data_IF_134403345868
#
_entry.id   IF_134403345868
#
_cell.length_a   1.000
_cell.length_b   1.000
_cell.length_c   1.000
_cell.angle_alpha   90.00
_cell.angle_beta   90.00
_cell.angle_gamma   90.00
#
_symmetry.space_group_name_H-M   'P 1'
#
loop_
_entity.id
_entity.type
_entity.pdbx_description
1 polymer ?
#
# COMPACT_ATOMS: atom_id res chain seq x y z
N UNK A 1 15.13 24.95 -30.92
CA UNK A 1 14.10 24.08 -30.44
C UNK A 1 14.94 22.97 -29.59
N UNK A 2 14.37 23.10 -28.57
CA UNK A 2 15.56 22.12 -27.11
C UNK A 2 15.24 20.90 -27.29
N UNK A 3 16.71 19.59 -28.28
CA UNK A 3 17.09 18.54 -28.32
C UNK A 3 17.29 18.21 -27.08
N UNK A 4 16.15 17.91 -26.03
CA UNK A 4 16.39 17.32 -24.43
C UNK A 4 15.41 16.02 -24.54
N UNK A 5 16.25 15.20 -24.20
CA UNK A 5 15.79 14.21 -23.96
C UNK A 5 14.15 14.09 -22.79
N UNK A 6 13.18 13.31 -22.96
CA UNK A 6 11.90 13.93 -21.78
C UNK A 6 11.80 11.86 -21.13
N UNK A 7 12.05 12.40 -20.61
CA UNK A 7 11.34 10.82 -19.37
C UNK A 7 10.71 11.24 -18.39
N UNK A 8 9.17 10.23 -18.59
CA UNK A 8 8.05 10.11 -17.72
C UNK A 8 7.97 9.35 -16.63
N UNK A 9 7.92 9.83 -15.83
CA UNK A 9 7.34 8.59 -14.49
C UNK A 9 6.05 8.49 -14.17
N UNK A 10 5.53 6.98 -13.89
CA UNK A 10 4.38 6.46 -13.91
C UNK A 10 4.59 5.47 -12.82
N UNK A 11 3.88 5.83 -11.53
CA UNK A 11 4.03 4.91 -10.48
C UNK A 11 2.68 3.92 -10.47
N UNK A 12 1.64 4.56 -10.91
CA UNK A 12 0.70 3.37 -10.99
C UNK A 12 0.42 2.31 -11.96
N UNK A 13 -0.63 1.71 -11.95
CA UNK A 13 -0.35 0.58 -12.74
C UNK A 13 -1.47 0.89 -13.72
N UNK A 14 -2.02 2.35 -14.02
CA UNK A 14 -2.77 2.99 -15.57
C UNK A 14 -1.98 4.43 -15.01
N UNK A 15 -1.65 4.39 -17.12
CA UNK A 15 -1.15 5.71 -17.38
C UNK A 15 -2.36 6.89 -16.99
N UNK A 16 -1.37 8.09 -16.32
CA UNK A 16 -2.26 9.01 -15.84
C UNK A 16 -2.25 9.94 -17.39
N UNK A 17 -3.35 10.58 -16.84
CA UNK A 17 -4.12 11.22 -18.31
C UNK A 17 -2.58 12.54 -18.83
N UNK A 18 -2.31 13.32 -18.02
CA UNK A 18 -0.64 14.02 -18.05
C UNK A 18 0.41 13.24 -18.96
N UNK A 19 0.43 12.00 -18.52
CA UNK A 19 1.43 11.33 -18.92
C UNK A 19 1.07 10.82 -20.00
N UNK A 20 -0.24 10.03 -20.33
CA UNK A 20 -0.63 9.80 -21.46
C UNK A 20 -0.61 10.94 -22.97
N UNK A 21 -1.08 12.18 -22.32
CA UNK A 21 -1.02 13.39 -23.25
C UNK A 21 0.46 13.82 -24.15
N UNK A 22 1.56 13.43 -22.37
CA UNK A 22 2.87 13.88 -22.67
C UNK A 22 3.73 12.73 -23.24
N UNK A 23 2.89 11.09 -24.01
CA UNK A 23 4.05 10.01 -24.01
C UNK A 23 4.61 10.49 -25.53
N UNK A 24 3.63 11.23 -26.59
CA UNK A 24 4.09 11.20 -27.36
C UNK A 24 5.38 11.91 -27.90
N UNK A 25 6.16 12.82 -27.04
CA UNK A 25 6.78 13.59 -26.90
C UNK A 25 7.92 12.93 -26.55
N UNK A 26 7.77 11.99 -25.08
CA UNK A 26 8.54 10.80 -24.30
C UNK A 26 9.60 10.61 -25.42
N UNK A 27 11.11 10.49 -24.75
CA UNK A 27 11.73 9.55 -25.09
C UNK A 27 11.73 7.90 -24.42
N UNK A 28 11.12 7.94 -22.95
CA UNK A 28 11.23 6.60 -22.43
C UNK A 28 10.05 7.29 -21.27
N UNK A 29 9.34 6.34 -20.74
CA UNK A 29 8.29 6.47 -19.51
C UNK A 29 8.70 5.10 -18.26
N UNK A 30 9.09 5.66 -17.87
CA UNK A 30 9.42 5.02 -16.28
C UNK A 30 8.14 4.04 -15.55
N UNK A 31 7.96 2.96 -15.16
CA UNK A 31 6.80 2.52 -14.32
C UNK A 31 6.86 1.47 -13.37
N UNK A 32 6.02 1.36 -12.81
CA UNK A 32 6.45 -0.34 -12.14
C UNK A 32 5.45 -1.18 -12.60
N UNK A 33 5.58 -1.51 -13.57
CA UNK A 33 4.81 -2.53 -13.93
C UNK A 33 4.69 -2.40 -15.58
N UNK A 34 5.16 -3.21 -16.64
CA UNK A 34 5.19 -3.10 -17.92
C UNK A 34 4.00 -3.92 -18.29
N UNK A 35 2.89 -4.28 -17.67
CA UNK A 35 1.52 -4.17 -18.16
C UNK A 35 0.85 -2.79 -17.92
N UNK A 36 1.34 -1.75 -17.77
CA UNK A 36 0.50 -0.45 -17.80
C UNK A 36 -0.37 -0.13 -18.44
N UNK A 37 -1.44 -0.15 -18.07
CA UNK A 37 -3.23 -0.14 -18.85
C UNK A 37 -2.78 1.41 -19.39
N UNK A 38 -3.87 1.56 -20.15
CA UNK A 38 -4.01 2.77 -21.04
C UNK A 38 -3.33 3.64 -22.07
N UNK A 39 -2.04 2.36 -22.07
CA UNK A 39 -0.90 2.47 -23.31
C UNK A 39 -1.18 2.19 -23.82
N UNK A 40 -0.92 2.98 -25.42
CA UNK A 40 -1.34 2.28 -26.67
C UNK A 40 -0.05 1.66 -27.33
N UNK A 41 0.01 0.53 -27.80
CA UNK A 41 0.34 -0.51 -28.46
C UNK A 41 2.37 -0.08 -28.59
N UNK A 42 1.67 0.85 -29.69
CA UNK A 42 2.96 1.68 -31.01
C UNK A 42 3.78 2.73 -29.21
N UNK A 43 3.26 2.94 -28.30
CA UNK A 43 4.52 3.61 -26.97
C UNK A 43 4.77 2.34 -26.00
N UNK A 44 4.95 1.24 -26.24
CA UNK A 44 4.81 0.13 -25.44
C UNK A 44 6.64 -0.25 -25.33
N UNK A 45 7.54 -0.13 -26.20
CA UNK A 45 9.43 0.23 -26.59
C UNK A 45 9.21 1.23 -25.64
N UNK A 46 8.75 2.55 -25.16
CA UNK A 46 9.03 3.24 -23.96
C UNK A 46 9.20 2.62 -22.79
N UNK A 47 8.68 1.93 -22.53
CA UNK A 47 8.66 1.75 -21.14
C UNK A 47 9.83 1.12 -20.47
N UNK A 48 10.27 1.55 -19.43
CA UNK A 48 11.27 0.61 -18.21
C UNK A 48 10.78 0.84 -17.15
N UNK A 49 10.35 -0.91 -17.02
CA UNK A 49 9.93 -1.38 -15.42
C UNK A 49 11.13 -1.27 -14.55
N UNK A 50 10.69 -0.70 -13.60
CA UNK A 50 11.86 -0.85 -12.53
C UNK A 50 11.09 -1.19 -10.92
N UNK A 51 11.51 -1.33 -10.02
CA UNK A 51 11.31 -1.45 -8.80
C UNK A 51 10.74 -0.21 -7.91
N UNK A 52 9.30 -0.15 -7.26
CA UNK A 52 9.09 0.85 -6.67
C UNK A 52 10.20 1.76 -5.88
N UNK A 53 10.32 3.18 -6.37
CA UNK A 53 11.04 3.92 -5.49
C UNK A 53 10.68 4.68 -4.53
N UNK A 54 11.21 3.99 -3.14
CA UNK A 54 10.80 4.51 -1.90
C UNK A 54 11.30 5.17 -1.46
N UNK A 55 11.21 5.74 -0.19
CA UNK A 55 11.80 6.62 0.50
C UNK A 55 13.23 6.23 1.07
N UNK A 56 13.98 6.81 0.89
CA UNK A 56 15.41 6.78 1.72
C UNK A 56 15.51 5.46 2.92
N UNK A 57 14.53 6.04 4.00
CA UNK A 57 14.58 5.01 5.14
C UNK A 57 14.28 3.63 5.05
N UNK A 58 13.09 3.44 3.99
CA UNK A 58 12.79 1.65 3.67
C UNK A 58 14.34 1.07 3.57
N UNK A 59 15.16 1.76 3.26
CA UNK A 59 16.33 0.80 2.11
C UNK A 59 17.74 0.81 3.58
N UNK A 60 17.38 1.83 4.67
CA UNK A 60 18.64 1.82 5.27
C UNK A 60 17.91 1.04 6.95
N UNK A 61 19.00 -0.17 7.34
CA UNK A 61 18.95 -0.92 7.66
C UNK A 61 18.60 -0.37 9.48
N UNK A 62 17.29 -0.55 9.81
CA UNK A 62 17.06 -0.49 11.32
C UNK A 62 16.48 -1.61 11.89
N UNK A 63 17.00 -1.55 13.51
CA UNK A 63 16.71 -2.61 14.24
C UNK A 63 15.50 -2.30 14.28
N UNK A 64 14.91 -3.87 13.89
CA UNK A 64 12.85 -3.66 14.03
C UNK A 64 12.46 -3.67 15.16
N UNK A 65 11.67 -2.96 15.57
CA UNK A 65 10.53 -3.12 17.30
C UNK A 65 10.21 -4.52 16.92
N UNK A 66 10.34 -5.18 18.55
CA UNK A 66 9.99 -6.86 18.62
C UNK A 66 8.28 -6.37 18.82
N UNK A 67 7.65 -7.23 17.90
CA UNK A 67 6.24 -7.54 18.43
C UNK A 67 6.45 -8.52 19.57
N UNK A 68 5.01 -8.15 20.23
CA UNK A 68 4.76 -8.97 21.15
C UNK A 68 4.00 -9.92 20.71
N UNK A 69 4.15 -11.15 20.43
CA UNK A 69 3.43 -12.24 19.66
C UNK A 69 1.97 -12.97 20.01
N UNK A 70 2.10 -12.21 20.73
CA UNK A 70 0.44 -12.74 21.63
C UNK A 70 -0.56 -11.58 20.91
N UNK A 71 -0.28 -10.84 20.54
CA UNK A 71 -1.25 -9.81 19.80
C UNK A 71 -1.41 -10.04 18.20
N UNK A 72 -2.43 -9.77 17.77
CA UNK A 72 -2.98 -9.41 16.02
C UNK A 72 -2.64 -7.81 16.04
N UNK A 73 -1.48 -7.55 15.40
CA UNK A 73 -1.28 -6.40 15.49
C UNK A 73 -1.66 -5.89 13.94
N UNK A 74 -2.69 -5.01 13.58
CA UNK A 74 -3.22 -4.27 12.81
C UNK A 74 -2.04 -2.96 12.25
N UNK A 75 -2.44 -2.54 10.74
CA UNK A 75 -1.90 -1.43 10.24
C UNK A 75 -3.63 -0.59 10.04
N UNK A 76 -4.38 1.08 10.20
CA UNK A 76 -5.18 0.93 9.35
C UNK A 76 -4.64 2.38 9.02
N UNK A 77 -4.36 2.57 7.45
CA UNK A 77 -3.82 4.09 6.96
C UNK A 77 -4.72 4.31 5.35
N UNK A 78 -5.46 5.60 5.78
CA UNK A 78 -6.02 6.17 4.68
C UNK A 78 -5.31 6.69 3.50
N UNK A 79 -4.21 6.74 3.54
CA UNK A 79 -3.10 7.55 2.90
C UNK A 79 -2.77 9.26 3.07
N UNK A 80 -2.59 9.98 2.35
CA UNK A 80 -2.32 11.24 2.94
C UNK A 80 -2.97 12.04 3.34
N UNK A 81 -4.85 12.22 2.90
CA UNK A 81 -5.45 12.97 2.87
C UNK A 81 -6.19 11.88 4.37
N UNK A 82 -5.89 10.95 4.59
CA UNK A 82 -6.64 10.00 5.27
C UNK A 82 -7.88 9.82 5.45
N UNK A 83 -8.81 8.45 5.39
CA UNK A 83 -10.12 8.08 5.12
C UNK A 83 -11.02 8.56 5.75
N UNK A 84 -12.29 9.23 5.84
CA UNK A 84 -13.60 9.04 6.36
C UNK A 84 -14.33 7.65 6.57
N UNK A 85 -13.97 6.92 5.47
CA UNK A 85 -14.59 5.56 5.71
C UNK A 85 -14.03 4.98 6.84
N UNK A 86 -12.66 4.93 6.75
CA UNK A 86 -11.71 4.07 7.45
C UNK A 86 -12.14 4.19 8.85
N UNK A 87 -12.26 5.59 9.41
CA UNK A 87 -12.52 6.39 10.61
C UNK A 87 -14.17 6.35 11.29
N UNK A 88 -15.17 6.05 9.81
CA UNK A 88 -16.72 5.62 10.80
C UNK A 88 -16.56 4.29 10.56
N UNK A 89 -16.02 3.24 9.90
CA UNK A 89 -16.86 2.02 9.87
C UNK A 89 -15.65 1.04 10.21
N UNK A 90 -14.53 1.14 9.90
CA UNK A 90 -13.22 -0.01 10.33
C UNK A 90 -13.14 -0.05 12.37
N UNK A 91 -13.63 0.89 12.80
CA UNK A 91 -13.62 0.65 14.05
C UNK A 91 -14.57 -0.24 14.92
N UNK A 92 -15.88 -0.46 14.00
CA UNK A 92 -16.96 -1.85 14.58
C UNK A 92 -15.82 -2.87 13.92
N UNK A 93 -15.28 -3.30 12.90
CA UNK A 93 -14.98 -4.16 12.81
C UNK A 93 -13.61 -4.59 13.95
N UNK A 94 -12.65 -3.57 14.25
CA UNK A 94 -11.76 -3.86 15.16
C UNK A 94 -12.53 -4.23 16.94
N UNK A 95 -13.46 -3.32 17.05
CA UNK A 95 -14.38 -4.04 18.17
C UNK A 95 -14.99 -5.48 17.73
N UNK A 96 -15.09 -5.87 16.97
CA UNK A 96 -15.83 -6.83 16.52
C UNK A 96 -14.36 -8.26 16.53
N UNK A 97 -12.98 -8.22 16.53
CA UNK A 97 -12.14 -8.86 15.99
C UNK A 97 -11.49 -9.06 17.85
N UNK A 98 -11.52 -8.08 18.31
CA UNK A 98 -10.85 -7.72 19.78
C UNK A 98 -12.12 -9.18 20.86
N UNK A 99 -13.22 -9.29 20.42
CA UNK A 99 -14.08 -10.48 21.18
C UNK A 99 -13.34 -11.44 20.71
N UNK A 100 -12.81 -12.02 19.77
CA UNK A 100 -12.11 -13.61 20.01
C UNK A 100 -10.53 -13.54 20.01
N UNK A 101 -9.89 -12.26 19.49
CA UNK A 101 -8.09 -11.88 19.44
C UNK A 101 -7.74 -11.08 20.47
N UNK A 102 -6.57 -11.12 20.83
CA UNK A 102 -6.31 -9.76 21.31
C UNK A 102 -5.34 -8.99 20.54
N UNK A 103 -5.75 -7.77 20.11
CA UNK A 103 -6.06 -6.76 18.87
C UNK A 103 -4.79 -5.59 19.61
N UNK A 104 -4.11 -5.51 18.87
CA UNK A 104 -3.22 -4.12 18.77
C UNK A 104 -3.41 -3.30 17.51
N UNK A 105 -3.97 -2.21 17.54
CA UNK A 105 -4.03 -1.77 16.79
C UNK A 105 -3.32 -0.24 16.29
N UNK A 106 -2.82 0.53 14.80
CA UNK A 106 -2.15 1.11 14.41
C UNK A 106 -2.74 1.94 13.33
N UNK A 107 -3.99 2.91 13.95
CA UNK A 107 -4.91 3.46 13.31
C UNK A 107 -4.46 5.05 13.20
N UNK A 108 -4.64 5.52 11.35
CA UNK A 108 -4.39 7.05 11.33
C UNK A 108 -6.17 7.31 10.97
N UNK A 109 -6.11 8.26 11.54
CA UNK A 109 -7.76 8.97 11.70
C UNK A 109 -7.95 10.36 10.63
N UNK A 110 -8.64 10.42 10.00
CA UNK A 110 -9.50 11.66 9.68
C UNK A 110 -9.40 12.86 10.23
N UNK A 111 -8.86 14.38 10.30
CA UNK A 111 -8.87 15.03 10.87
C UNK A 111 -10.14 15.80 11.53
N UNK A 112 -10.39 16.14 12.40
CA UNK A 112 -11.83 16.48 13.18
C UNK A 112 -12.56 15.95 14.40
N UNK A 113 -11.81 14.30 14.11
CA UNK A 113 -12.31 13.36 15.23
C UNK A 113 -11.64 13.68 16.49
N UNK A 114 -12.44 13.21 17.21
CA UNK A 114 -12.01 13.44 18.85
C UNK A 114 -11.36 12.08 19.50
N UNK A 115 -10.16 12.23 19.38
CA UNK A 115 -8.95 11.24 19.14
C UNK A 115 -9.13 10.72 20.52
N UNK A 116 -9.83 11.47 21.69
CA UNK A 116 -9.22 10.88 22.60
C UNK A 116 -10.61 10.06 23.25
N UNK A 117 -11.77 10.38 22.68
CA UNK A 117 -13.03 9.43 22.61
C UNK A 117 -12.57 7.97 21.79
N UNK A 118 -12.27 8.30 20.65
CA UNK A 118 -11.93 7.63 19.87
C UNK A 118 -10.52 6.47 20.37
N UNK A 119 -10.08 6.96 21.49
CA UNK A 119 -9.12 5.50 22.68
C UNK A 119 -9.74 5.27 23.21
N UNK A 120 -10.20 6.18 23.94
CA UNK A 120 -11.26 5.57 25.45
C UNK A 120 -11.97 4.20 24.63
N UNK A 121 -12.73 4.41 23.68
CA UNK A 121 -13.61 2.88 23.41
C UNK A 121 -12.67 1.78 23.14
N UNK A 122 -11.43 2.07 22.26
CA UNK A 122 -10.55 1.23 22.26
C UNK A 122 -10.19 0.36 23.49
N UNK A 123 -9.99 1.29 24.51
CA UNK A 123 -9.50 0.96 26.00
C UNK A 123 -10.61 -0.15 26.62
N UNK A 124 -11.29 0.94 26.84
CA UNK A 124 -12.53 0.01 27.07
C UNK A 124 -13.18 -1.50 26.33
N UNK A 125 -12.69 -1.78 25.54
CA UNK A 125 -12.72 -3.22 24.80
C UNK A 125 -11.43 -3.87 24.87
N UNK A 126 -10.14 -3.74 26.02
CA UNK A 126 -8.91 -4.03 25.81
C UNK A 126 -8.33 -4.31 24.78
N UNK A 127 -8.57 -3.19 23.64
CA UNK A 127 -7.48 -2.94 22.54
C UNK A 127 -6.46 -1.91 22.58
N UNK A 128 -5.35 -3.07 22.45
CA UNK A 128 -3.72 -2.70 22.33
C UNK A 128 -4.16 -1.36 21.52
N UNK A 129 -3.97 0.31 21.61
CA UNK A 129 -4.22 1.24 20.48
C UNK A 129 -3.02 2.79 20.13
N UNK A 130 -2.95 2.86 19.34
CA UNK A 130 -1.69 3.88 18.59
C UNK A 130 -2.45 4.62 17.37
N UNK A 131 -3.34 5.76 18.17
CA UNK A 131 -4.06 6.68 16.66
C UNK A 131 -3.05 8.03 16.67
N UNK A 132 -3.06 8.12 15.78
CA UNK A 132 -2.56 9.57 14.75
C UNK A 132 -3.81 10.28 13.79
N UNK A 133 -3.28 11.77 13.40
CA UNK A 133 -3.88 12.17 12.41
C UNK A 133 -2.77 11.86 11.31
N UNK A 134 -1.75 12.56 11.14
CA UNK A 134 -0.55 12.65 10.32
C UNK A 134 0.18 12.09 10.53
N UNK A 135 1.20 11.50 10.24
CA UNK A 135 2.64 11.16 10.17
C UNK A 135 3.53 10.86 8.93
N UNK A 136 4.26 11.88 8.97
CA UNK A 136 5.27 11.86 7.63
C UNK A 136 6.47 10.49 7.88
N UNK A 137 6.24 9.52 7.08
CA UNK A 137 7.44 8.37 6.89
C UNK A 137 6.74 7.76 8.26
N UNK A 138 6.05 7.28 8.44
CA UNK A 138 5.50 6.66 9.77
C UNK A 138 5.74 5.39 9.60
N UNK A 139 5.84 4.76 8.38
CA UNK A 139 6.34 3.22 8.03
C UNK A 139 7.54 2.83 8.21
N UNK A 140 8.37 4.10 8.34
CA UNK A 140 9.71 4.09 8.50
C UNK A 140 10.37 3.97 9.86
N UNK A 141 9.16 4.04 10.86
CA UNK A 141 9.76 3.47 11.88
C UNK A 141 10.02 2.21 12.72
N UNK A 142 10.07 1.45 11.45
CA UNK A 142 9.92 -0.01 11.90
C UNK A 142 9.05 -0.94 12.39
N UNK A 143 7.68 -0.64 12.76
CA UNK A 143 6.69 -1.30 13.46
C UNK A 143 6.35 -2.58 12.39
N UNK A 144 6.71 -3.74 13.33
CA UNK A 144 5.86 -4.73 12.75
C UNK A 144 3.99 -4.79 12.82
N UNK A 145 3.51 -5.12 11.55
CA UNK A 145 2.11 -5.35 11.54
C UNK A 145 2.24 -6.97 11.40
N UNK A 146 1.03 -7.39 12.01
CA UNK A 146 0.79 -8.88 10.95
C UNK A 146 -0.14 -8.84 9.50
N UNK A 147 -0.97 -7.39 9.61
CA UNK A 147 -1.99 -7.13 8.52
C UNK A 147 -2.27 -5.75 8.20
N UNK A 148 -2.62 -5.22 7.27
CA UNK A 148 -2.54 -3.69 7.10
C UNK A 148 -4.17 -3.85 6.27
N UNK A 149 -4.59 -2.73 6.36
CA UNK A 149 -6.00 -2.10 6.05
C UNK A 149 -5.72 -1.11 5.62
N UNK A 150 -5.26 -0.50 4.18
CA UNK A 150 -5.17 0.53 3.23
C UNK A 150 -5.86 0.97 1.61
N UNK A 151 -5.82 2.23 1.82
CA UNK A 151 -5.90 2.55 0.66
C UNK A 151 -5.22 2.57 -0.43
N UNK A 152 -5.71 2.50 -2.03
CA UNK A 152 -4.74 1.30 -2.80
C UNK A 152 -3.81 2.70 -3.89
N UNK A 153 -3.38 3.79 -2.68
CA UNK A 153 -2.05 4.69 -3.29
C UNK A 153 -1.12 4.01 -3.86
N UNK A 154 -0.45 4.14 -5.11
CA UNK A 154 0.74 3.36 -5.26
C UNK A 154 1.94 3.24 -4.38
N UNK A 155 2.49 4.59 -3.91
CA UNK A 155 3.05 4.72 -2.81
C UNK A 155 2.87 3.83 -1.74
N UNK A 156 1.74 4.06 -0.86
CA UNK A 156 1.44 3.41 -0.23
C UNK A 156 1.22 1.58 -0.52
N UNK A 157 0.86 1.05 -1.17
CA UNK A 157 0.92 -0.36 -1.88
C UNK A 157 2.69 -0.75 -1.64
N UNK A 158 3.02 -0.02 -2.16
CA UNK A 158 4.03 -0.37 -2.26
C UNK A 158 5.52 -0.16 -1.20
N UNK A 159 5.48 0.76 -0.22
CA UNK A 159 5.76 0.38 1.00
C UNK A 159 5.14 -0.61 2.08
N UNK A 160 4.15 -0.74 1.75
CA UNK A 160 3.62 -2.30 2.47
C UNK A 160 4.26 -3.74 1.93
N UNK A 161 4.13 -3.59 0.61
CA UNK A 161 5.07 -4.43 -0.02
C UNK A 161 6.29 -4.64 0.63
N UNK A 162 7.05 -3.35 0.66
CA UNK A 162 8.24 -4.05 0.64
C UNK A 162 8.73 -3.52 1.99
N UNK A 163 7.89 -3.75 3.43
CA UNK A 163 8.23 -3.92 4.49
C UNK A 163 7.46 -5.60 4.74
N UNK A 164 6.92 -6.13 3.67
CA UNK A 164 6.50 -7.63 3.33
C UNK A 164 5.31 -7.81 4.21
N UNK A 165 3.96 -6.45 4.60
CA UNK A 165 2.80 -6.70 5.59
C UNK A 165 1.91 -7.31 4.32
N UNK A 166 1.33 -8.47 4.11
CA UNK A 166 0.33 -8.57 3.37
C UNK A 166 -0.88 -7.57 4.06
N UNK A 167 -2.02 -7.29 2.87
CA UNK A 167 -2.51 -5.95 2.90
C UNK A 167 -4.19 -6.41 2.49
N UNK A 168 -5.27 -6.19 3.36
CA UNK A 168 -6.28 -5.53 2.69
C UNK A 168 -6.72 -4.55 1.98
N UNK A 169 -6.62 -4.10 0.62
CA UNK A 169 -6.76 -2.90 -0.06
C UNK A 169 -8.05 -2.81 -0.39
N UNK A 170 -8.59 -1.41 0.39
CA UNK A 170 -9.90 -1.08 0.11
C UNK A 170 -9.33 0.70 -0.93
N UNK A 171 -9.58 -0.08 -2.36
CA UNK A 171 -9.83 1.41 -3.30
C UNK A 171 -10.19 2.45 -2.77
N UNK A 172 -10.40 3.95 -3.13
CA UNK A 172 -11.05 5.01 -3.23
C UNK A 172 -12.01 4.96 -4.48
N UNK A 173 -13.21 4.64 -4.63
CA UNK A 173 -13.78 4.47 -5.68
C UNK A 173 -14.39 5.88 -5.98
N UNK A 174 -14.02 6.67 -6.46
CA UNK A 174 -14.01 8.67 -6.60
C UNK A 174 -12.69 8.39 -7.35
N UNK A 175 -11.61 7.62 -7.41
CA UNK A 175 -9.93 8.05 -8.08
C UNK A 175 -10.20 7.71 -9.23
N UNK A 176 -9.73 8.92 -9.80
CA UNK A 176 -9.23 9.43 -11.33
C UNK A 176 -9.10 8.12 -12.19
N UNK A 177 -9.79 7.73 -13.03
CA UNK A 177 -9.56 6.93 -13.86
C UNK A 177 -9.39 5.44 -12.93
N UNK A 178 -10.21 5.05 -12.07
CA UNK A 178 -9.78 3.95 -11.32
C UNK A 178 -8.68 3.45 -10.62
N UNK A 179 -7.39 4.39 -10.69
CA UNK A 179 -6.36 3.97 -10.27
C UNK A 179 -6.05 3.11 -9.26
N UNK A 180 -6.94 3.50 -8.41
CA UNK A 180 -6.63 2.43 -7.39
C UNK A 180 -7.13 1.38 -7.17
N UNK A 181 -8.01 1.18 -7.49
CA UNK A 181 -8.58 -0.36 -7.70
C UNK A 181 -7.57 -1.32 -8.74
N UNK A 182 -6.79 -0.46 -9.97
CA UNK A 182 -6.10 -0.91 -10.86
C UNK A 182 -4.84 -1.60 -10.11
N UNK A 183 -4.52 -0.18 -9.29
CA UNK A 183 -2.91 -0.49 -8.13
C UNK A 183 -3.23 -1.60 -7.32
N UNK A 184 -4.49 -2.18 -6.89
CA UNK A 184 -4.85 -3.16 -5.86
C UNK A 184 -4.67 -4.67 -6.60
N UNK A 185 -5.69 -4.28 -7.50
CA UNK A 185 -5.57 -5.46 -8.86
C UNK A 185 -4.36 -6.11 -9.35
N UNK A 186 -3.41 -5.49 -9.40
CA UNK A 186 -2.05 -6.27 -9.66
C UNK A 186 -1.34 -6.65 -8.41
N UNK A 187 -0.96 -6.47 -7.21
CA UNK A 187 -0.68 -7.01 -5.97
C UNK A 187 -1.88 -8.35 -6.24
N UNK A 188 -3.32 -7.73 -6.10
CA UNK A 188 -3.85 -9.06 -6.04
C UNK A 188 -3.80 -10.49 -7.31
N UNK A 189 -3.39 -9.99 -8.15
CA UNK A 189 -3.15 -10.57 -9.52
C UNK A 189 -1.32 -11.59 -9.57
N UNK A 190 -0.94 -10.78 -8.77
CA UNK A 190 0.27 -11.74 -7.83
C UNK A 190 0.31 -12.47 -6.57
N UNK A 191 -0.70 -12.45 -5.91
CA UNK A 191 -1.38 -13.17 -5.20
C UNK A 191 -0.85 -12.55 -3.63
N UNK A 192 -0.67 -11.23 -3.68
CA UNK A 192 -0.08 -10.24 -2.54
C UNK A 192 -0.71 -10.13 -1.24
N UNK A 193 -2.12 -9.35 -2.03
CA UNK A 193 -3.27 -9.06 -0.93
C UNK A 193 -4.65 -9.62 -1.26
N UNK A 194 -5.45 -9.29 -0.20
CA UNK A 194 -7.00 -9.06 -0.33
C UNK A 194 -7.34 -7.88 -1.03
N UNK A 195 -8.64 -7.79 -1.72
CA UNK A 195 -8.99 -6.86 -2.01
C UNK A 195 -10.60 -6.45 -1.59
N UNK A 196 -11.25 -5.50 -0.62
CA UNK A 196 -12.76 -4.98 -0.43
C UNK A 196 -12.97 -3.68 -0.87
N UNK A 197 -13.80 -3.77 -2.21
CA UNK A 197 -14.27 -2.64 -2.97
C UNK A 197 -15.28 -1.63 -1.25
N UNK A 198 -14.98 -0.72 -1.11
CA UNK A 198 -15.82 0.30 -0.36
C UNK A 198 -16.96 0.21 -0.76
N UNK A 199 -17.43 0.20 -1.80
CA UNK A 199 -18.97 0.42 -2.27
C UNK A 199 -19.53 -1.24 -2.25
N UNK A 200 -19.01 -2.34 -2.13
CA UNK A 200 -19.79 -3.45 -1.74
C UNK A 200 -19.59 -3.95 -0.15
N UNK A 201 -19.27 -2.81 1.02
CA UNK A 201 -18.35 -2.83 2.20
C UNK A 201 -19.98 -2.91 2.69
N UNK A 202 -19.73 -4.50 3.28
CA UNK A 202 -20.81 -4.84 4.78
C UNK A 202 -20.36 -4.81 5.92
N UNK A 203 -20.76 -4.47 7.39
CA UNK A 203 -20.54 -4.87 8.36
C UNK A 203 -20.07 -6.33 8.64
N UNK A 204 -18.83 -6.62 9.23
CA UNK A 204 -17.97 -7.72 9.30
C UNK A 204 -17.10 -8.73 8.84
N UNK A 205 -16.87 -7.59 7.16
CA UNK A 205 -16.12 -8.01 6.57
C UNK A 205 -14.86 -8.28 6.35
N UNK A 206 -14.19 -6.86 6.69
CA UNK A 206 -13.02 -7.04 7.78
C UNK A 206 -12.45 -8.24 8.54
N UNK A 207 -13.52 -8.09 9.55
CA UNK A 207 -14.00 -9.81 10.63
C UNK A 207 -13.53 -11.46 9.66
N UNK A 208 -14.77 -11.35 8.70
CA UNK A 208 -14.43 -12.87 8.02
C UNK A 208 -12.77 -12.54 7.52
N UNK A 209 -12.52 -11.93 6.81
CA UNK A 209 -11.11 -12.05 6.34
C UNK A 209 -10.40 -11.93 6.90
N UNK A 210 -10.12 -11.69 7.95
CA UNK A 210 -9.19 -11.73 9.07
C UNK A 210 -9.32 -12.64 10.24
N UNK A 211 -10.43 -13.41 10.33
CA UNK A 211 -10.75 -14.07 11.24
C UNK A 211 -10.20 -15.45 9.97
N UNK A 212 -10.42 -15.24 8.72
CA UNK A 212 -10.37 -17.01 7.93
C UNK A 212 -8.99 -16.59 7.86
N UNK A 213 -7.73 -15.71 8.21
CA UNK A 213 -6.23 -15.52 8.16
C UNK A 213 -5.89 -16.63 9.56
N UNK A 214 -6.46 -16.26 10.51
CA UNK A 214 -6.05 -16.52 11.80
C UNK A 214 -6.58 -17.92 11.67
N UNK A 215 -7.64 -18.27 11.44
CA UNK A 215 -8.26 -20.15 11.26
C UNK A 215 -7.17 -21.02 10.59
N UNK A 216 -6.95 -20.39 9.28
CA UNK A 216 -6.18 -20.80 8.26
C UNK A 216 -5.19 -19.88 7.78
N UNK A 217 -3.66 -19.85 8.35
CA UNK A 217 -2.28 -19.22 7.67
C UNK A 217 -1.73 -19.98 6.40
N UNK A 218 -2.13 -20.59 5.40
CA UNK A 218 -1.77 -20.98 4.33
C UNK A 218 -1.70 -19.80 3.31
N UNK A 219 -3.38 -19.30 3.17
CA UNK A 219 -3.53 -17.98 2.40
C UNK A 219 -2.61 -17.12 2.57
N UNK A 220 -2.64 -16.41 3.82
CA UNK A 220 -2.00 -15.51 4.24
C UNK A 220 -0.19 -15.74 4.34
N UNK A 221 0.43 -16.77 4.54
CA UNK A 221 1.66 -17.14 4.14
C UNK A 221 2.32 -17.06 2.83
N UNK A 222 1.61 -17.64 1.71
CA UNK A 222 1.63 -17.51 0.84
C UNK A 222 1.57 -16.08 -0.10
N UNK A 223 0.71 -15.27 0.11
CA UNK A 223 0.66 -13.89 0.25
C UNK A 223 2.21 -13.49 0.66
N UNK A 224 2.46 -13.26 1.89
CA UNK A 224 4.01 -13.20 2.49
C UNK A 224 4.54 -13.52 1.74
N UNK A 225 4.79 -14.68 1.22
CA UNK A 225 6.24 -15.23 0.52
C UNK A 225 5.88 -14.50 -0.55
N UNK A 226 4.79 -14.36 -1.26
CA UNK A 226 4.69 -13.68 -3.06
C UNK A 226 5.44 -12.07 -2.70
N UNK A 227 5.34 -11.49 -1.40
CA UNK A 227 5.68 -10.43 -1.09
C UNK A 227 7.22 -10.08 -1.09
N UNK A 228 7.54 -11.38 -0.08
CA UNK A 228 8.89 -10.60 -0.07
C UNK A 228 9.80 -11.28 -1.70
N UNK A 229 9.06 -12.17 -2.09
CA UNK A 229 9.92 -12.62 -3.81
C UNK A 229 10.01 -11.26 -4.68
N UNK A 230 8.66 -10.42 -4.51
CA UNK A 230 8.69 -8.84 -5.20
C UNK A 230 10.20 -7.95 -4.90
N UNK A 231 10.41 -7.77 -3.55
CA UNK A 231 11.48 -7.10 -2.73
C UNK A 231 12.78 -7.88 -2.74
N UNK A 232 13.18 -8.86 -3.72
CA UNK A 232 14.26 -9.62 -3.94
C UNK A 232 14.82 -8.53 -4.89
N UNK A 233 14.44 -8.05 -5.26
CA UNK A 233 15.05 -6.53 -6.69
C UNK A 233 14.27 -5.17 -6.16
N UNK A 234 14.20 -5.07 -4.92
CA UNK A 234 13.44 -3.65 -4.61
C UNK A 234 15.20 -3.46 -3.52
N UNK A 235 15.82 -2.84 -4.08
CA UNK A 235 17.01 -2.57 -3.11
C UNK A 235 17.61 -1.40 -3.82
N UNK A 236 17.81 -0.22 -3.22
CA UNK A 236 18.47 1.15 -3.73
C UNK A 236 19.63 0.84 -5.06
N UNK A 237 20.37 -0.06 -4.18
CA UNK A 237 21.64 -0.07 -5.44
C UNK A 237 20.98 -0.65 -6.61
N UNK A 238 20.24 -1.63 -6.69
CA UNK A 238 19.41 -2.20 -8.13
C UNK A 238 18.65 -1.14 -8.97
N UNK A 239 18.12 -0.33 -8.04
CA UNK A 239 17.44 0.88 -8.75
C UNK A 239 17.99 1.79 -9.15
N UNK A 240 19.19 2.29 -8.78
CA UNK A 240 20.06 3.33 -8.91
C UNK A 240 20.65 3.18 -10.44
N UNK A 241 21.45 2.01 -9.94
CA UNK A 241 21.94 0.99 -11.20
C UNK A 241 20.68 1.72 -12.60
N UNK A 242 19.85 1.02 -11.84
CA UNK A 242 18.97 0.78 -13.75
C UNK A 242 18.69 2.13 -14.62
N UNK A 243 18.77 3.20 -13.28
CA UNK A 243 18.19 4.64 -13.46
C UNK A 243 19.82 5.32 -14.51
N UNK A 244 20.71 5.06 -13.89
CA UNK A 244 21.97 5.42 -14.11
C UNK A 244 22.25 4.50 -15.39
N UNK A 245 22.05 3.25 -16.08
CA UNK A 245 21.48 3.07 -16.94
C UNK A 245 21.24 3.12 -18.35
N UNK A 246 19.73 3.82 -17.93
CA UNK A 246 18.77 4.68 -18.63
C UNK A 246 19.36 6.23 -19.08
N UNK A 247 19.94 6.91 -18.00
CA UNK A 247 20.24 8.22 -17.71
C UNK A 247 21.20 8.87 -18.88
N UNK A 248 22.52 7.53 -18.63
CA UNK A 248 23.43 7.69 -19.44
C UNK A 248 23.40 7.11 -21.21
N UNK A 249 22.41 5.99 -21.40
CA UNK A 249 22.54 5.77 -22.61
C UNK A 249 22.00 6.66 -23.29
N UNK A 250 23.01 7.65 -24.10
CA UNK A 250 23.42 8.22 -24.93
C UNK A 250 22.91 7.96 -26.43
#
# INVERSE_FOLDING_TARGET
>A
VFNKKIILFEPNSIIGRSNKFLLKFATKIICYDKNLKGIDKKYLHKLIEIAPILNKCFYEKNTSIENNENFLSILIMGGSQASLFFTNYLKSEILQLSKKYKVKVTQQLSKGFDLNNYKKEYINNNIENNLFFFEENFLCKNYKFDIAISRSGASSLAELAHLNIPFIAIPFPYATDNHQFINAKRYKDLNCCWILEEKNFNSGDIYKIVNQIMVNKNDYNKKKSNLSKLNENNTWEKINKKLIEYFNDN
#
